data_IF_238967236309
#
_entry.id   IF_238967236309
#
_cell.length_a   1.000
_cell.length_b   1.000
_cell.length_c   1.000
_cell.angle_alpha   90.00
_cell.angle_beta   90.00
_cell.angle_gamma   90.00
#
_symmetry.space_group_name_H-M   'P 1'
#
loop_
_entity.id
_entity.type
_entity.pdbx_description
1 polymer ?
#
# COMPACT_ATOMS: atom_id res chain seq x y z
N UNK A 1 3.97 25.12 -16.01
CA UNK A 1 3.19 24.75 -14.81
C UNK A 1 3.30 23.09 -14.35
N UNK A 2 4.12 22.60 -13.26
CA UNK A 2 3.36 21.57 -13.06
C UNK A 2 2.37 21.08 -12.99
N UNK A 3 2.13 19.69 -13.52
CA UNK A 3 0.76 18.92 -13.31
C UNK A 3 0.52 18.14 -12.27
N UNK A 4 -0.35 18.06 -11.48
CA UNK A 4 0.29 17.13 -10.17
C UNK A 4 -1.61 16.33 -10.01
N UNK A 5 -1.50 14.93 -9.69
CA UNK A 5 -2.58 14.26 -9.24
C UNK A 5 -2.30 13.70 -7.66
N UNK A 6 -3.22 13.95 -6.90
CA UNK A 6 -3.17 13.87 -5.68
C UNK A 6 -4.14 12.74 -5.51
N UNK A 7 -3.24 11.28 -5.00
CA UNK A 7 -4.16 10.21 -4.51
C UNK A 7 -4.00 10.01 -3.23
N UNK A 8 -4.43 10.63 -2.27
CA UNK A 8 -4.65 10.53 -1.27
C UNK A 8 -6.64 10.56 -1.38
N UNK A 9 -6.65 10.09 -0.16
CA UNK A 9 -8.23 9.73 0.05
C UNK A 9 -8.36 8.20 0.37
N UNK A 10 -9.92 7.85 -0.04
CA UNK A 10 -10.66 6.53 -0.06
C UNK A 10 -10.11 5.43 -0.74
N UNK A 11 -9.52 4.34 -0.20
CA UNK A 11 -8.99 3.42 -1.35
C UNK A 11 -9.28 2.07 -0.63
N UNK A 12 -9.36 0.65 -0.83
CA UNK A 12 -9.80 -0.22 -0.61
C UNK A 12 -8.72 -0.97 -0.41
N UNK A 13 -9.10 -2.07 1.36
CA UNK A 13 -8.29 -2.42 1.99
C UNK A 13 -8.54 -4.18 1.91
N UNK A 14 -7.75 -4.77 1.27
CA UNK A 14 -8.04 -6.33 1.66
C UNK A 14 -6.86 -7.34 1.84
N UNK A 15 -7.07 -8.15 3.21
CA UNK A 15 -6.10 -9.01 3.16
C UNK A 15 -6.01 -10.10 2.80
N UNK A 16 -4.81 -10.63 2.71
CA UNK A 16 -4.15 -12.20 1.80
C UNK A 16 -5.47 -12.82 2.23
N UNK A 17 -5.84 -13.11 4.09
CA UNK A 17 -6.21 -14.17 4.71
C UNK A 17 -8.25 -14.23 4.49
N UNK A 18 -8.64 -13.02 3.66
CA UNK A 18 -10.07 -12.55 2.93
C UNK A 18 -10.08 -13.07 1.34
N UNK A 19 -10.98 -13.98 1.57
CA UNK A 19 -11.39 -14.23 0.08
C UNK A 19 -11.73 -12.89 -1.19
N UNK A 20 -12.71 -12.64 -0.41
CA UNK A 20 -13.24 -11.93 -1.30
C UNK A 20 -13.74 -9.96 -0.56
N UNK A 21 -13.29 -9.64 0.88
CA UNK A 21 -13.65 -8.56 1.09
C UNK A 21 -12.76 -7.75 1.47
N UNK A 22 -13.18 -6.56 1.18
CA UNK A 22 -12.64 -5.28 1.42
C UNK A 22 -13.19 -4.24 2.35
N UNK A 23 -12.39 -3.36 2.75
CA UNK A 23 -13.00 -2.34 3.85
C UNK A 23 -12.34 -1.32 3.43
N UNK A 24 -12.90 0.05 3.72
CA UNK A 24 -12.64 1.61 3.54
C UNK A 24 -11.17 1.44 3.89
N UNK A 25 -10.27 1.76 3.30
CA UNK A 25 -9.08 2.82 4.33
C UNK A 25 -8.69 4.21 3.91
N UNK A 26 -8.78 4.99 4.68
CA UNK A 26 -8.44 6.57 4.36
C UNK A 26 -6.32 6.75 4.23
N UNK A 27 -5.71 6.86 3.26
CA UNK A 27 -4.78 7.39 2.98
C UNK A 27 -4.73 8.68 2.85
N UNK A 28 -3.91 9.51 3.36
CA UNK A 28 -2.61 8.55 4.01
C UNK A 28 -2.90 8.15 5.68
N UNK A 29 -3.20 6.91 5.78
CA UNK A 29 -3.50 6.19 7.13
C UNK A 29 -2.59 4.67 7.06
N UNK A 30 -2.79 3.97 8.42
CA UNK A 30 -2.68 2.46 8.14
C UNK A 30 -3.85 1.48 8.24
N UNK A 31 -3.65 0.23 8.51
CA UNK A 31 -4.17 -0.79 8.32
C UNK A 31 -5.54 -1.31 9.69
N UNK A 32 -4.39 -0.93 10.91
CA UNK A 32 -5.17 -0.93 12.22
C UNK A 32 -6.35 0.02 11.69
N UNK A 33 -6.13 1.52 11.88
CA UNK A 33 -6.97 2.28 11.60
C UNK A 33 -8.35 2.16 10.89
N UNK A 34 -7.87 1.51 9.84
CA UNK A 34 -9.05 1.22 8.63
C UNK A 34 -10.14 0.06 9.76
N UNK A 35 -9.11 -1.34 10.21
CA UNK A 35 -9.74 -2.37 10.75
C UNK A 35 -10.54 -2.20 11.75
N UNK A 36 -10.08 -1.39 12.91
CA UNK A 36 -10.89 -0.40 14.07
C UNK A 36 -12.30 0.16 13.17
N UNK A 37 -11.81 0.95 12.32
CA UNK A 37 -13.48 1.74 11.65
C UNK A 37 -14.42 0.80 11.34
N UNK A 38 -13.53 -0.52 10.36
CA UNK A 38 -14.67 -1.16 10.14
C UNK A 38 -14.93 -2.38 10.68
N UNK A 39 -15.28 -1.90 11.74
CA UNK A 39 -15.59 -3.19 13.00
C UNK A 39 -14.65 -3.87 13.52
N UNK A 40 -14.00 -4.54 12.50
CA UNK A 40 -12.86 -5.91 12.26
C UNK A 40 -11.78 -5.92 13.82
N UNK A 41 -11.69 -5.09 14.42
CA UNK A 41 -10.99 -5.46 15.81
C UNK A 41 -10.98 -4.57 16.81
N UNK A 42 -11.22 -4.90 17.86
CA UNK A 42 -11.53 -3.95 18.97
C UNK A 42 -10.16 -2.72 19.48
N UNK A 43 -10.63 -1.42 19.73
CA UNK A 43 -9.73 -0.45 20.36
C UNK A 43 -8.59 -1.41 21.06
N UNK A 44 -7.26 -1.09 20.46
CA UNK A 44 -5.94 -2.18 20.49
C UNK A 44 -5.27 -1.21 21.98
N UNK A 45 -5.78 0.05 22.23
CA UNK A 45 -5.13 0.63 23.33
C UNK A 45 -6.36 0.33 24.57
N UNK A 46 -7.42 -0.70 24.63
CA UNK A 46 -8.32 -1.27 25.73
C UNK A 46 -7.78 -2.18 26.41
N UNK A 47 -7.37 -2.22 27.72
CA UNK A 47 -7.55 -3.60 28.28
C UNK A 47 -6.14 -4.12 27.45
N UNK A 48 -6.63 -5.64 27.21
CA UNK A 48 -5.25 -6.91 26.43
C UNK A 48 -5.85 -6.76 25.03
N UNK A 49 -6.68 -5.99 24.42
CA UNK A 49 -6.95 -5.77 23.32
C UNK A 49 -5.80 -5.92 22.10
N UNK A 50 -4.51 -5.67 22.42
CA UNK A 50 -3.37 -5.88 21.46
C UNK A 50 -3.03 -6.97 21.34
N UNK A 51 -3.72 -7.85 22.14
CA UNK A 51 -3.46 -9.45 21.89
C UNK A 51 -4.44 -10.18 20.79
N UNK A 52 -5.44 -9.65 20.65
CA UNK A 52 -6.39 -9.99 19.76
C UNK A 52 -5.75 -9.28 18.27
N UNK A 53 -5.05 -8.11 18.15
CA UNK A 53 -4.63 -8.07 17.04
C UNK A 53 -3.57 -8.24 16.54
N UNK A 54 -2.71 -9.05 16.89
CA UNK A 54 -1.52 -9.26 16.74
C UNK A 54 -1.05 -10.26 15.97
N UNK A 55 -2.36 -11.06 15.39
CA UNK A 55 -2.69 -11.93 14.44
C UNK A 55 -2.53 -11.28 12.78
N UNK A 56 -2.87 -10.15 12.84
CA UNK A 56 -2.91 -8.98 11.89
C UNK A 56 -1.60 -8.71 11.17
N UNK A 57 -0.82 -8.86 12.25
CA UNK A 57 0.70 -8.38 11.73
C UNK A 57 1.35 -9.42 11.02
N UNK A 58 1.05 -10.66 10.91
CA UNK A 58 1.47 -11.93 9.62
C UNK A 58 0.50 -11.92 8.51
N UNK A 59 -0.27 -11.04 8.05
CA UNK A 59 -1.31 -10.83 7.09
C UNK A 59 -0.67 -9.77 5.75
N UNK A 60 -0.67 -10.38 4.75
CA UNK A 60 -0.04 -9.62 4.02
C UNK A 60 -1.56 -8.37 3.46
N UNK A 61 -0.96 -7.47 2.78
CA UNK A 61 -2.40 -6.69 2.55
C UNK A 61 -2.13 -6.20 1.15
N UNK A 62 -3.00 -5.55 0.67
CA UNK A 62 -3.43 -5.02 -0.57
C UNK A 62 -4.19 -3.60 -0.59
N UNK A 63 -3.60 -2.53 -0.73
CA UNK A 63 -4.43 -1.24 -1.07
C UNK A 63 -4.72 -0.79 -2.89
N UNK A 64 -5.88 -0.73 -2.83
CA UNK A 64 -6.02 -0.23 -4.39
C UNK A 64 -7.39 0.64 -4.28
N UNK A 65 -6.94 1.52 -5.32
CA UNK A 65 -8.01 2.76 -6.00
C UNK A 65 -8.03 2.86 -7.41
N UNK A 66 -9.13 2.92 -8.43
CA UNK A 66 -9.18 3.45 -9.19
C UNK A 66 -8.94 5.23 -9.25
N UNK A 67 -8.63 5.91 -10.41
CA UNK A 67 -8.30 6.99 -10.45
C UNK A 67 -8.20 7.25 -11.76
N UNK A 68 -8.50 8.75 -12.40
CA UNK A 68 -8.83 9.22 -13.62
C UNK A 68 -7.52 9.70 -13.71
N UNK A 69 -7.02 10.02 -14.97
CA UNK A 69 -5.89 10.24 -15.39
C UNK A 69 -6.01 11.18 -16.26
N UNK A 70 -5.83 13.15 -16.52
CA UNK A 70 -6.19 13.62 -17.07
C UNK A 70 -5.65 13.88 -18.37
N UNK A 71 -5.98 13.84 -19.90
CA UNK A 71 -4.91 13.43 -21.15
C UNK A 71 -3.49 14.81 -20.83
N UNK A 72 -3.41 15.68 -20.59
CA UNK A 72 -2.85 16.93 -20.10
C UNK A 72 -1.63 16.53 -19.56
N UNK A 73 -1.78 15.90 -18.24
CA UNK A 73 -0.93 14.97 -17.55
C UNK A 73 0.26 14.00 -18.22
N UNK A 74 -0.55 12.92 -19.59
CA UNK A 74 0.04 12.31 -20.72
C UNK A 74 0.89 13.14 -21.63
N UNK A 75 0.63 14.46 -21.44
CA UNK A 75 1.41 15.32 -22.68
C UNK A 75 2.87 15.52 -21.80
N UNK A 76 3.54 15.46 -20.93
CA UNK A 76 4.43 15.51 -20.32
C UNK A 76 5.37 14.92 -20.75
N UNK A 77 6.70 15.10 -20.63
CA UNK A 77 7.67 13.60 -21.13
C UNK A 77 7.66 12.86 -20.00
N UNK A 78 7.68 12.89 -19.00
CA UNK A 78 8.07 12.23 -17.77
C UNK A 78 7.05 12.85 -16.54
N UNK A 79 5.99 11.30 -15.85
CA UNK A 79 5.36 11.44 -15.16
C UNK A 79 5.77 10.55 -13.88
N UNK A 80 6.16 10.75 -13.07
CA UNK A 80 6.27 10.54 -11.66
C UNK A 80 5.56 10.16 -10.63
N UNK A 81 5.48 8.72 -9.97
CA UNK A 81 4.78 8.17 -9.12
C UNK A 81 5.55 8.55 -7.90
N UNK A 82 5.16 9.35 -6.63
CA UNK A 82 5.65 10.04 -5.61
C UNK A 82 5.26 9.40 -4.40
N UNK A 83 6.03 8.21 -3.48
CA UNK A 83 5.21 7.45 -2.41
C UNK A 83 6.74 8.02 -1.13
N UNK A 84 5.89 8.38 -0.34
CA UNK A 84 6.14 8.69 0.80
C UNK A 84 5.78 8.07 2.30
N UNK A 85 6.85 7.54 3.29
CA UNK A 85 6.37 6.75 4.41
C UNK A 85 5.71 5.77 4.26
N UNK A 86 5.98 4.76 3.10
CA UNK A 86 5.49 3.25 2.85
C UNK A 86 6.13 2.38 3.93
N UNK A 87 5.21 1.63 4.42
CA UNK A 87 5.78 0.82 5.79
C UNK A 87 5.39 -0.61 5.74
N UNK A 88 6.38 -1.37 4.70
CA UNK A 88 7.97 -1.30 4.92
C UNK A 88 7.70 -2.43 3.73
N UNK A 89 7.45 -3.42 3.08
CA UNK A 89 7.75 -4.27 2.73
C UNK A 89 6.71 -4.08 0.86
N UNK A 90 6.89 -2.93 0.37
CA UNK A 90 5.90 -3.07 -0.40
C UNK A 90 5.97 -3.18 -2.24
N UNK A 91 5.20 -3.85 -3.24
CA UNK A 91 4.93 -3.34 -4.49
C UNK A 91 4.02 -2.66 -5.27
N UNK A 92 3.93 -1.64 -5.95
CA UNK A 92 3.05 -0.67 -6.39
C UNK A 92 2.85 -1.13 -7.82
N UNK A 93 1.74 -1.63 -8.15
CA UNK A 93 1.36 -2.08 -9.39
C UNK A 93 0.59 -0.87 -10.35
N UNK A 94 0.43 -0.40 -11.18
CA UNK A 94 -0.18 0.50 -12.32
C UNK A 94 -0.91 -0.37 -13.60
N UNK A 95 -2.40 -0.47 -13.05
CA UNK A 95 -3.14 -1.27 -14.51
C UNK A 95 -2.21 -3.03 -14.44
N UNK A 96 -1.79 -3.25 -13.63
CA UNK A 96 -1.20 -4.38 -13.21
C UNK A 96 0.30 -4.50 -13.59
N UNK A 97 0.78 -3.60 -13.85
CA UNK A 97 2.29 -3.77 -14.20
C UNK A 97 2.91 -2.91 -12.75
N UNK A 98 4.05 -3.76 -12.72
CA UNK A 98 5.03 -3.28 -11.46
C UNK A 98 5.81 -2.20 -12.00
N UNK A 99 5.62 -1.04 -11.10
CA UNK A 99 5.96 0.40 -11.20
C UNK A 99 7.59 0.50 -10.02
N UNK A 100 6.94 -0.25 -9.05
CA UNK A 100 7.69 -0.09 -7.99
C UNK A 100 7.88 -0.86 -6.62
N UNK A 101 8.99 -0.56 -6.26
CA UNK A 101 9.14 -1.62 -5.18
C UNK A 101 9.85 -0.68 -3.91
N UNK A 102 9.36 -0.63 -2.52
CA UNK A 102 9.73 -0.37 -1.60
C UNK A 102 10.00 -1.08 -0.66
N UNK A 103 10.88 -1.19 -0.03
CA UNK A 103 12.02 -2.05 1.42
C UNK A 103 12.13 -0.94 2.68
N UNK A 104 11.50 0.26 2.46
CA UNK A 104 12.53 1.15 3.71
C UNK A 104 11.55 2.45 3.89
N UNK A 105 10.58 2.32 4.80
CA UNK A 105 9.80 3.69 5.29
C UNK A 105 10.11 5.26 5.50
N UNK A 106 11.67 5.07 5.50
CA UNK A 106 11.85 6.43 5.52
C UNK A 106 12.60 6.95 4.39
N UNK A 107 12.28 6.29 3.11
CA UNK A 107 13.20 6.69 2.00
C UNK A 107 11.79 6.88 1.23
N UNK A 108 11.98 8.19 0.46
CA UNK A 108 10.80 8.89 -0.16
C UNK A 108 11.09 8.17 -2.02
N UNK A 109 10.12 7.43 -2.52
CA UNK A 109 10.32 7.00 -3.45
C UNK A 109 9.88 7.67 -4.62
N UNK A 110 10.15 7.79 -5.94
CA UNK A 110 10.45 8.36 -7.30
C UNK A 110 10.12 7.30 -7.86
N UNK A 111 9.10 7.29 -8.81
CA UNK A 111 8.97 6.39 -10.05
C UNK A 111 8.68 6.79 -11.52
N UNK A 112 9.23 6.94 -12.72
CA UNK A 112 8.67 7.34 -14.30
C UNK A 112 7.69 6.33 -14.13
N UNK A 113 6.11 6.60 -14.18
CA UNK A 113 4.96 5.44 -14.54
C UNK A 113 4.13 6.05 -16.08
N UNK A 114 4.56 6.88 -16.68
CA UNK A 114 4.04 7.05 -17.93
C UNK A 114 3.58 5.88 -18.57
N UNK A 115 4.56 5.28 -18.91
CA UNK A 115 4.21 4.05 -19.44
C UNK A 115 3.26 3.14 -19.46
N UNK A 116 2.81 3.00 -17.86
CA UNK A 116 2.16 1.78 -17.69
C UNK A 116 0.26 3.20 -17.17
N UNK A 117 0.12 4.18 -17.13
CA UNK A 117 -0.56 5.08 -17.17
C UNK A 117 -1.42 5.27 -18.93
N UNK A 118 -2.78 5.05 -18.71
CA UNK A 118 -3.47 5.61 -19.95
C UNK A 118 -4.34 6.78 -19.56
N UNK A 119 -5.49 7.58 -20.49
CA UNK A 119 -6.25 8.95 -20.03
C UNK A 119 -7.29 8.03 -19.91
N UNK A 120 -7.79 8.32 -18.78
CA UNK A 120 -9.36 8.00 -18.13
C UNK A 120 -8.94 7.28 -16.96
N UNK A 121 -9.58 6.19 -16.85
CA UNK A 121 -9.32 5.20 -15.86
C UNK A 121 -8.33 4.20 -15.71
N UNK A 122 -7.40 4.34 -14.61
CA UNK A 122 -6.50 3.54 -13.89
C UNK A 122 -6.56 3.07 -13.13
N UNK A 123 -6.28 1.66 -12.64
CA UNK A 123 -5.72 0.96 -11.25
C UNK A 123 -4.95 1.61 -10.53
N UNK A 124 -4.62 1.24 -9.52
CA UNK A 124 -3.48 1.52 -8.76
C UNK A 124 -3.48 0.63 -7.40
N UNK A 125 -2.49 -0.68 -6.87
CA UNK A 125 -2.58 -1.41 -6.29
C UNK A 125 -0.76 -1.01 -5.38
N UNK A 126 -0.98 -1.16 -4.47
CA UNK A 126 -0.29 -1.45 -3.51
C UNK A 126 0.18 -2.38 -2.30
N UNK A 127 0.41 -3.13 -2.76
CA UNK A 127 0.70 -4.69 -2.19
C UNK A 127 1.98 -4.62 -0.60
N UNK A 128 1.36 -4.99 0.08
CA UNK A 128 2.14 -5.18 1.58
C UNK A 128 2.47 -6.63 2.12
N UNK A 129 4.08 -7.17 2.27
CA UNK A 129 4.54 -7.95 2.63
C UNK A 129 4.01 -7.76 4.08
N UNK A 130 3.70 -8.62 5.19
CA UNK A 130 3.90 -8.77 6.38
C UNK A 130 5.69 -8.65 7.05
N UNK A 131 6.19 -7.44 7.15
CA UNK A 131 6.99 -7.33 8.12
C UNK A 131 8.24 -8.36 8.49
N UNK A 132 6.75 -9.16 9.88
CA UNK A 132 6.97 -10.29 10.51
C UNK A 132 7.81 -11.62 9.63
N UNK A 133 6.91 -11.58 8.78
CA UNK A 133 7.19 -12.85 8.07
C UNK A 133 8.46 -12.63 7.35
N UNK A 134 8.85 -11.42 6.68
CA UNK A 134 9.86 -10.66 5.73
C UNK A 134 11.33 -11.00 6.91
N UNK A 135 10.86 -10.69 7.76
CA UNK A 135 12.07 -10.72 9.07
C UNK A 135 12.14 -11.93 9.39
N UNK A 136 11.65 -12.89 9.51
CA UNK A 136 11.64 -14.12 10.24
C UNK A 136 12.17 -15.16 8.84
N UNK A 137 12.09 -14.76 7.33
CA UNK A 137 12.67 -15.57 6.17
C UNK A 137 14.23 -14.90 6.13
N UNK A 138 14.49 -13.72 6.32
CA UNK A 138 15.36 -13.16 6.31
C UNK A 138 16.65 -13.67 7.67
N UNK A 139 16.36 -13.86 9.01
CA UNK A 139 16.92 -14.43 9.94
C UNK A 139 17.20 -15.79 9.64
N UNK A 140 16.39 -16.70 9.08
CA UNK A 140 16.64 -18.24 8.33
C UNK A 140 17.35 -18.06 7.47
N UNK A 141 17.74 -16.90 6.61
CA UNK A 141 19.05 -17.11 5.50
C UNK A 141 20.15 -16.29 6.23
N UNK A 142 20.35 -16.17 6.88
CA UNK A 142 21.67 -15.77 7.94
C UNK A 142 22.16 -16.89 8.70
N UNK A 143 23.38 -17.61 8.61
CA UNK A 143 24.22 -18.46 9.28
C UNK A 143 24.34 -17.63 10.41
N UNK A 144 24.04 -17.65 11.88
CA UNK A 144 24.66 -16.89 12.79
C UNK A 144 25.58 -18.45 13.22
N UNK A 145 26.60 -17.64 13.59
CA UNK A 145 27.44 -19.26 14.44
C UNK A 145 26.53 -19.85 16.06
#
# INVERSE_FOLDING_TARGET
MACSLDLSGVWSLKSSEWKEETIPANLPGDNYSALLAAGKIPDPHYGRNELAVQEFRRHDWEYSRDFDVPAELLGYEHVYLTAEMVDTFATVLINGKKVLSCENMFTRYRADVKAALRAGSNRIEIRFKSAENEAKKAAAEQPFP
#
